data_IF_892599164290
#
_entry.id   IF_892599164290
#
_cell.length_a   1.000
_cell.length_b   1.000
_cell.length_c   1.000
_cell.angle_alpha   90.00
_cell.angle_beta   90.00
_cell.angle_gamma   90.00
#
_symmetry.space_group_name_H-M   'P 1'
#
loop_
_entity.id
_entity.type
_entity.pdbx_description
1 polymer ?
#
# COMPACT_ATOMS: atom_id res chain seq x y z
N UNK A 1 -39.42 -46.96 -19.92
CA UNK A 1 -37.77 -46.27 -19.70
C UNK A 1 -37.12 -44.86 -19.15
N UNK A 2 -36.61 -45.11 -17.63
CA UNK A 2 -36.88 -43.39 -17.30
C UNK A 2 -35.15 -43.56 -17.34
N UNK A 3 -35.26 -42.70 -18.30
CA UNK A 3 -33.60 -42.58 -18.22
C UNK A 3 -33.25 -41.31 -17.19
N UNK A 4 -32.83 -41.44 -16.29
CA UNK A 4 -31.84 -40.74 -15.81
C UNK A 4 -31.10 -39.94 -16.38
N UNK A 5 -31.56 -37.96 -16.26
CA UNK A 5 -30.09 -37.50 -17.14
C UNK A 5 -28.80 -37.74 -16.24
N UNK A 6 -28.18 -37.54 -17.69
CA UNK A 6 -26.65 -37.57 -16.88
C UNK A 6 -26.18 -36.61 -15.58
N UNK A 7 -25.19 -37.09 -14.82
CA UNK A 7 -24.89 -36.49 -13.81
C UNK A 7 -24.90 -34.77 -14.46
N UNK A 8 -24.58 -33.84 -13.71
CA UNK A 8 -24.41 -32.74 -13.88
C UNK A 8 -22.49 -32.68 -13.94
N UNK A 9 -21.77 -31.61 -14.91
CA UNK A 9 -19.84 -31.89 -14.96
C UNK A 9 -19.87 -31.52 -13.68
N UNK A 10 -18.91 -31.59 -13.12
CA UNK A 10 -18.24 -31.28 -12.04
C UNK A 10 -18.04 -29.50 -12.09
N UNK A 11 -18.15 -28.93 -11.12
CA UNK A 11 -18.11 -27.48 -11.26
C UNK A 11 -16.31 -27.30 -11.43
N UNK A 12 -15.75 -26.34 -12.70
CA UNK A 12 -14.88 -26.46 -12.66
C UNK A 12 -14.24 -25.37 -11.67
N UNK A 13 -13.11 -25.32 -11.35
CA UNK A 13 -12.51 -24.76 -10.40
C UNK A 13 -11.59 -23.90 -10.81
N UNK A 14 -11.98 -22.29 -11.28
CA UNK A 14 -11.44 -21.33 -12.02
C UNK A 14 -10.25 -21.31 -10.85
N UNK A 15 -9.28 -21.23 -11.31
CA UNK A 15 -7.44 -20.82 -10.48
C UNK A 15 -7.54 -19.33 -11.29
N UNK A 16 -7.55 -18.59 -10.08
CA UNK A 16 -6.64 -17.34 -9.99
C UNK A 16 -5.56 -17.49 -10.62
N UNK A 17 -4.56 -16.31 -11.97
CA UNK A 17 -3.16 -16.00 -11.44
C UNK A 17 -2.59 -15.57 -10.94
N UNK A 18 -2.79 -16.12 -9.22
CA UNK A 18 -1.85 -15.70 -8.57
C UNK A 18 -0.03 -15.63 -8.08
N UNK A 19 0.33 -14.56 -7.94
CA UNK A 19 1.81 -14.26 -7.77
C UNK A 19 2.03 -14.84 -6.55
N UNK A 20 3.47 -15.20 -6.22
CA UNK A 20 4.30 -15.21 -5.07
C UNK A 20 4.49 -13.92 -4.37
N UNK A 21 4.03 -14.35 -3.06
CA UNK A 21 4.54 -12.82 -2.46
C UNK A 21 6.00 -12.42 -2.14
N UNK A 22 6.96 -12.37 -3.08
CA UNK A 22 8.56 -11.83 -2.93
C UNK A 22 8.40 -10.68 -2.00
N UNK A 23 8.24 -9.40 -3.03
CA UNK A 23 8.75 -8.35 -2.17
C UNK A 23 7.91 -7.62 -1.15
N UNK A 24 6.62 -8.53 -0.82
CA UNK A 24 6.10 -8.11 0.72
C UNK A 24 6.98 -8.48 1.81
N UNK A 25 8.25 -10.21 1.57
CA UNK A 25 9.01 -10.54 2.41
C UNK A 25 10.20 -9.50 1.75
N UNK A 26 10.50 -8.82 1.01
CA UNK A 26 11.67 -8.18 1.10
C UNK A 26 11.40 -6.76 1.58
N UNK A 27 10.28 -6.27 1.41
CA UNK A 27 9.95 -4.89 2.51
C UNK A 27 9.77 -5.30 4.21
N UNK A 28 9.13 -6.72 4.08
CA UNK A 28 9.51 -6.87 5.55
C UNK A 28 10.67 -7.06 6.18
N UNK A 29 11.60 -7.46 5.39
CA UNK A 29 13.05 -7.71 5.88
C UNK A 29 13.76 -6.43 6.16
N UNK A 30 13.33 -5.26 5.01
CA UNK A 30 13.53 -3.95 4.83
C UNK A 30 13.48 -3.43 6.09
N UNK A 31 11.83 -3.04 6.61
CA UNK A 31 11.52 -2.51 7.92
C UNK A 31 11.90 -3.06 9.24
N UNK A 32 11.97 -4.65 9.13
CA UNK A 32 13.25 -5.51 10.66
C UNK A 32 14.56 -4.79 10.75
N UNK A 33 14.81 -5.13 9.81
CA UNK A 33 16.47 -4.25 9.25
C UNK A 33 16.80 -2.76 9.62
N UNK A 34 16.08 -1.92 9.19
CA UNK A 34 16.38 -0.65 9.85
C UNK A 34 15.65 -0.52 11.27
N UNK A 35 14.86 -1.38 11.84
CA UNK A 35 14.71 -1.11 13.10
C UNK A 35 15.63 -1.64 14.60
N UNK A 36 16.08 -2.55 13.41
CA UNK A 36 17.60 -3.31 14.24
C UNK A 36 18.54 -1.85 14.55
N UNK A 37 18.36 -1.48 12.78
CA UNK A 37 19.72 -0.29 13.35
C UNK A 37 19.19 1.18 14.08
N UNK A 38 18.03 1.12 13.74
CA UNK A 38 17.53 2.07 15.11
C UNK A 38 17.50 2.29 16.50
N UNK A 39 17.38 0.84 16.88
CA UNK A 39 17.45 0.12 18.68
C UNK A 39 18.79 0.61 18.39
N UNK A 40 20.36 -0.27 17.78
CA UNK A 40 21.52 0.10 17.88
C UNK A 40 21.70 1.59 17.95
N UNK A 41 21.43 2.42 17.38
CA UNK A 41 21.94 3.66 17.40
C UNK A 41 20.86 5.06 18.19
N UNK A 42 20.05 4.21 19.03
CA UNK A 42 19.23 5.15 19.83
C UNK A 42 17.95 6.06 19.83
N UNK A 43 17.87 5.58 17.86
CA UNK A 43 17.10 6.21 17.05
C UNK A 43 15.20 5.82 17.96
N UNK A 44 15.07 4.51 18.24
CA UNK A 44 14.28 4.23 18.80
C UNK A 44 14.56 3.02 20.09
N UNK A 45 13.71 2.71 20.89
CA UNK A 45 13.64 1.73 21.79
C UNK A 45 12.44 1.15 21.52
N UNK A 46 12.29 -0.74 22.57
CA UNK A 46 11.07 -1.05 22.72
C UNK A 46 9.51 -0.55 23.25
N UNK A 47 10.38 0.47 24.05
CA UNK A 47 9.30 1.23 24.86
C UNK A 47 8.31 2.81 23.95
N UNK A 48 8.91 2.48 22.64
CA UNK A 48 8.23 4.13 21.83
C UNK A 48 9.13 4.99 21.93
N UNK A 49 9.73 5.34 22.89
CA UNK A 49 10.78 6.75 23.51
C UNK A 49 12.09 6.24 22.75
N UNK A 50 12.43 6.77 21.73
CA UNK A 50 13.95 7.19 21.34
C UNK A 50 14.67 8.99 20.86
N UNK A 51 15.86 8.79 20.79
CA UNK A 51 16.46 10.30 20.54
C UNK A 51 15.61 10.72 18.77
N UNK A 52 14.84 11.85 18.80
CA UNK A 52 14.68 12.07 17.82
C UNK A 52 15.30 12.83 16.72
N UNK A 53 16.96 13.23 17.22
CA UNK A 53 17.91 13.77 15.99
C UNK A 53 18.31 12.65 15.64
N UNK A 54 18.82 11.18 16.29
CA UNK A 54 19.14 9.85 15.83
C UNK A 54 18.11 9.85 14.76
N UNK A 55 16.67 9.62 15.20
CA UNK A 55 15.98 9.91 14.14
C UNK A 55 15.84 9.83 12.52
N UNK A 56 16.23 11.30 13.17
CA UNK A 56 16.34 12.43 11.61
C UNK A 56 17.10 11.97 11.05
N UNK A 57 18.41 11.91 11.87
CA UNK A 57 19.92 11.35 11.33
C UNK A 57 19.70 10.12 10.13
N UNK A 58 19.07 9.62 10.83
CA UNK A 58 18.84 7.97 9.83
C UNK A 58 17.33 8.30 8.45
N UNK A 59 16.83 9.35 8.25
CA UNK A 59 16.38 9.51 7.45
C UNK A 59 15.28 9.43 7.59
N UNK A 60 14.30 10.19 8.93
CA UNK A 60 12.53 10.37 9.01
C UNK A 60 12.30 11.86 8.45
N UNK A 61 11.40 12.10 8.05
CA UNK A 61 10.59 12.94 7.39
C UNK A 61 10.08 14.22 8.10
N UNK A 62 11.44 15.14 8.16
CA UNK A 62 11.46 15.88 9.13
C UNK A 62 11.32 17.62 8.13
N UNK A 63 10.54 18.40 7.49
CA UNK A 63 10.05 19.46 6.98
C UNK A 63 11.66 20.12 7.05
N UNK A 64 11.94 20.90 7.95
CA UNK A 64 13.45 21.59 7.88
C UNK A 64 14.47 20.94 7.23
N UNK A 65 14.58 19.97 6.95
CA UNK A 65 15.86 19.01 6.34
C UNK A 65 15.68 18.85 4.89
N UNK A 66 14.16 18.48 4.54
CA UNK A 66 13.05 18.16 3.25
C UNK A 66 13.58 19.92 2.47
N UNK A 67 12.89 20.74 3.32
CA UNK A 67 13.37 22.07 2.77
C UNK A 67 14.32 22.42 2.42
N UNK A 68 15.50 22.38 3.38
CA UNK A 68 16.97 22.20 2.82
C UNK A 68 17.54 21.49 1.38
N UNK A 69 16.80 20.89 1.00
CA UNK A 69 17.29 19.52 -0.10
C UNK A 69 16.90 18.26 0.12
N UNK A 70 17.21 17.82 1.02
CA UNK A 70 17.50 16.23 1.85
C UNK A 70 15.91 15.81 1.53
N UNK A 71 15.53 15.66 -0.21
CA UNK A 71 14.14 14.99 -0.51
C UNK A 71 14.21 13.48 -0.43
N UNK A 72 15.45 12.80 -0.40
CA UNK A 72 15.54 11.02 -0.08
C UNK A 72 14.97 10.53 1.09
N UNK A 73 14.38 11.90 2.04
CA UNK A 73 13.82 11.50 3.76
C UNK A 73 12.32 11.42 3.34
N UNK A 74 11.85 11.72 2.54
CA UNK A 74 10.07 11.07 1.20
C UNK A 74 10.05 10.01 1.41
N UNK A 75 11.48 9.34 1.39
CA UNK A 75 11.51 7.91 0.83
C UNK A 75 12.03 6.78 2.14
N UNK A 76 12.76 7.56 2.52
CA UNK A 76 13.13 6.63 3.61
C UNK A 76 13.10 6.91 4.70
N UNK A 77 12.20 7.53 5.34
CA UNK A 77 11.29 7.36 6.54
C UNK A 77 10.20 6.52 6.98
N UNK A 78 9.96 6.13 5.35
CA UNK A 78 8.76 5.00 5.25
C UNK A 78 9.15 3.14 5.57
N UNK A 79 11.01 3.40 5.98
CA UNK A 79 10.87 2.23 6.35
C UNK A 79 11.60 2.39 7.87
N UNK A 80 11.77 3.26 8.66
CA UNK A 80 11.80 3.80 10.07
C UNK A 80 10.75 3.48 10.88
N UNK A 81 10.56 3.05 12.21
CA UNK A 81 9.79 2.44 12.95
C UNK A 81 10.29 3.28 14.69
N UNK A 82 9.36 4.01 15.22
CA UNK A 82 9.35 4.30 16.80
C UNK A 82 8.46 3.55 17.77
N UNK A 83 9.23 2.85 17.89
CA UNK A 83 8.82 1.60 19.08
C UNK A 83 8.54 0.43 18.40
N UNK A 84 8.48 -0.71 19.22
CA UNK A 84 7.76 -2.25 18.52
C UNK A 84 6.46 -2.33 18.72
N UNK A 85 5.46 -1.58 19.22
CA UNK A 85 4.66 -1.19 18.96
C UNK A 85 4.06 -1.36 17.69
N UNK A 86 4.49 -0.15 17.33
CA UNK A 86 4.59 0.48 15.82
C UNK A 86 4.70 -0.71 14.60
N UNK A 87 6.10 -1.27 14.33
CA UNK A 87 6.48 -1.73 14.13
C UNK A 87 6.01 -3.21 13.69
N UNK A 88 5.55 -3.83 14.76
CA UNK A 88 4.60 -4.62 15.11
C UNK A 88 3.47 -4.73 14.44
N UNK A 89 2.20 -4.06 14.37
CA UNK A 89 1.73 -3.22 13.86
C UNK A 89 1.32 -3.48 12.56
N UNK A 90 2.90 -2.45 12.10
CA UNK A 90 2.73 -2.20 10.62
C UNK A 90 3.39 -3.23 9.93
N UNK A 91 4.11 -3.90 10.60
CA UNK A 91 4.69 -5.30 9.97
C UNK A 91 3.53 -6.79 9.44
N UNK A 92 2.62 -6.77 10.70
CA UNK A 92 1.78 -7.26 10.85
C UNK A 92 0.53 -7.20 9.50
N UNK A 93 0.24 -5.73 9.39
CA UNK A 93 -0.57 -5.29 8.24
C UNK A 93 0.01 -5.37 6.89
N UNK A 94 1.35 -5.19 6.73
CA UNK A 94 2.25 -5.35 5.74
C UNK A 94 2.33 -7.25 4.95
N UNK A 95 2.57 -7.60 5.93
CA UNK A 95 2.19 -9.28 5.72
C UNK A 95 1.00 -9.22 5.58
N UNK A 96 -0.26 -9.13 6.07
CA UNK A 96 -1.30 -9.79 5.41
C UNK A 96 -1.89 -8.91 4.13
N UNK A 97 -1.82 -7.57 4.30
CA UNK A 97 -2.35 -6.65 2.99
C UNK A 97 -1.49 -6.62 1.97
N UNK A 98 0.03 -7.44 2.21
CA UNK A 98 1.03 -7.20 1.05
C UNK A 98 0.88 -8.25 0.57
N UNK A 99 0.53 -9.54 1.19
CA UNK A 99 0.90 -10.99 0.50
C UNK A 99 -0.78 -10.69 -0.69
N UNK A 100 -2.01 -10.15 0.13
CA UNK A 100 -3.02 -10.21 -0.82
C UNK A 100 -2.89 -9.38 -1.92
N UNK A 101 -2.59 -7.91 -2.02
CA UNK A 101 -2.19 -7.34 -2.71
C UNK A 101 -1.13 -7.85 -3.97
N UNK A 102 -0.20 -8.26 -3.50
CA UNK A 102 0.96 -8.87 -4.38
C UNK A 102 0.46 -9.98 -5.05
N UNK A 103 -0.59 -10.98 -4.16
CA UNK A 103 -0.65 -12.46 -5.24
C UNK A 103 -2.10 -11.65 -5.99
N UNK A 104 -2.21 -11.08 -6.08
CA UNK A 104 -3.78 -9.83 -6.93
C UNK A 104 -3.55 -9.29 -7.55
N UNK A 105 -1.69 -8.28 -7.90
CA UNK A 105 -1.71 -8.06 -8.94
C UNK A 105 -0.53 -7.74 -9.73
N UNK A 106 0.49 -9.53 -8.85
CA UNK A 106 1.52 -9.43 -8.90
C UNK A 106 2.73 -8.51 -8.80
N UNK A 107 4.05 -9.06 -8.60
CA UNK A 107 5.09 -8.63 -7.87
C UNK A 107 5.32 -6.76 -8.27
N UNK A 108 5.31 -6.84 -9.92
CA UNK A 108 5.28 -4.98 -10.11
C UNK A 108 4.86 -4.35 -9.60
N UNK A 109 3.63 -4.53 -9.84
CA UNK A 109 2.13 -3.61 -9.88
C UNK A 109 2.22 -3.42 -8.25
N UNK A 110 2.03 -4.88 -7.76
CA UNK A 110 2.24 -4.22 -5.91
C UNK A 110 3.68 -3.29 -5.50
N UNK A 111 4.66 -3.67 -6.07
CA UNK A 111 6.09 -2.49 -5.35
C UNK A 111 5.54 -0.97 -5.92
N UNK A 112 5.59 -0.95 -7.21
CA UNK A 112 5.14 0.38 -7.38
C UNK A 112 3.99 1.20 -6.92
N UNK A 113 2.85 0.40 -6.55
CA UNK A 113 1.65 0.99 -5.76
C UNK A 113 2.61 1.51 -4.58
N UNK A 114 2.66 0.17 -3.60
CA UNK A 114 3.37 0.12 -2.07
C UNK A 114 4.72 1.30 -1.82
N UNK A 115 4.95 1.78 -2.75
CA UNK A 115 6.32 2.60 -2.74
C UNK A 115 5.69 4.34 -2.92
N UNK A 116 5.00 4.28 -4.22
CA UNK A 116 4.41 5.37 -4.84
C UNK A 116 3.71 5.72 -3.41
N UNK A 117 2.60 4.64 -3.11
CA UNK A 117 1.54 5.18 -1.77
C UNK A 117 2.73 5.83 -0.53
N UNK A 118 3.79 5.07 -0.54
CA UNK A 118 5.23 5.61 0.68
C UNK A 118 5.39 7.14 0.24
N UNK A 119 5.51 7.73 -1.06
CA UNK A 119 6.33 8.52 -1.15
C UNK A 119 4.59 9.77 -0.88
N UNK A 120 3.64 9.58 -1.60
CA UNK A 120 2.84 10.07 -1.41
C UNK A 120 2.35 10.50 -0.25
N UNK A 121 2.41 9.68 0.57
CA UNK A 121 1.77 10.24 2.33
C UNK A 121 2.93 10.74 2.97
N UNK A 122 4.18 10.24 2.35
CA UNK A 122 5.78 11.49 2.89
C UNK A 122 5.25 12.91 2.38
N UNK A 123 5.07 13.25 1.18
CA UNK A 123 4.74 14.00 0.85
C UNK A 123 3.77 14.84 1.40
N UNK A 124 2.27 14.22 1.12
CA UNK A 124 1.38 14.58 2.02
C UNK A 124 1.60 14.96 3.69
N UNK A 125 2.12 14.60 4.35
CA UNK A 125 2.94 14.69 5.63
C UNK A 125 3.53 15.88 5.78
N UNK A 126 4.66 16.16 4.48
CA UNK A 126 5.57 17.28 4.91
C UNK A 126 4.45 18.58 3.99
N UNK A 127 3.59 18.29 3.12
CA UNK A 127 2.65 19.65 2.56
C UNK A 127 1.66 19.84 4.10
N UNK A 128 1.08 19.11 5.61
CA UNK A 128 0.01 19.51 5.75
C UNK A 128 0.77 19.23 7.28
N UNK A 129 1.86 18.94 7.28
CA UNK A 129 2.17 18.24 9.20
C UNK A 129 3.66 18.69 9.42
N UNK A 130 3.99 19.79 10.42
CA UNK A 130 5.24 20.11 10.39
C UNK A 130 6.06 19.37 11.95
N UNK A 131 5.22 17.96 11.65
CA UNK A 131 5.75 17.10 12.70
C UNK A 131 7.36 16.23 12.01
N UNK A 132 7.98 15.43 12.75
CA UNK A 132 8.55 14.55 12.46
C UNK A 132 7.52 13.14 12.35
N UNK A 133 7.97 12.68 10.91
CA UNK A 133 7.19 11.22 10.29
C UNK A 133 7.92 10.57 10.07
N UNK A 134 7.78 9.18 10.57
CA UNK A 134 8.24 7.90 10.28
C UNK A 134 7.21 6.62 10.24
N UNK A 135 7.29 5.67 9.49
CA UNK A 135 6.75 4.42 9.29
C UNK A 135 5.79 4.30 7.69
N UNK A 136 5.78 2.67 7.52
CA UNK A 136 5.79 1.94 6.62
C UNK A 136 4.13 2.22 6.58
N UNK A 137 3.21 2.98 7.59
CA UNK A 137 2.14 3.13 7.61
C UNK A 137 1.07 3.71 6.70
N UNK A 138 2.47 4.90 5.41
CA UNK A 138 1.49 5.59 4.87
C UNK A 138 1.39 4.44 3.26
N UNK A 139 2.04 3.29 3.18
CA UNK A 139 2.11 2.38 2.30
C UNK A 139 1.11 1.53 2.45
N UNK A 140 1.11 1.29 4.00
CA UNK A 140 -0.22 0.49 4.52
C UNK A 140 -1.78 0.66 3.93
N UNK A 141 -1.72 1.94 4.20
CA UNK A 141 -3.35 2.32 3.81
C UNK A 141 -2.93 2.50 2.35
N UNK A 142 -2.29 2.69 1.51
CA UNK A 142 -2.28 2.76 0.31
C UNK A 142 -2.40 1.44 -0.56
N UNK A 143 -2.15 -0.10 0.63
CA UNK A 143 -2.54 -1.23 0.29
C UNK A 143 -4.31 -1.72 0.37
N UNK A 144 -4.74 -0.81 1.69
CA UNK A 144 -6.24 -0.92 2.04
C UNK A 144 -6.86 -0.18 0.46
N UNK A 145 -6.36 0.65 0.30
CA UNK A 145 -7.16 1.50 -0.94
C UNK A 145 -7.08 0.82 -2.36
N UNK A 146 -5.90 0.11 -2.54
CA UNK A 146 -5.38 -0.94 -3.76
C UNK A 146 -6.66 -2.06 -3.33
N UNK A 147 -6.79 -2.55 -2.19
CA UNK A 147 -7.64 -3.83 -1.80
C UNK A 147 -8.93 -3.38 -1.92
N UNK A 148 -9.31 -2.10 -2.07
CA UNK A 148 -10.70 -1.33 -1.95
C UNK A 148 -11.05 -1.55 -3.38
N UNK A 149 -10.01 -0.62 -4.24
CA UNK A 149 -10.19 -0.51 -5.81
C UNK A 149 -10.41 -2.03 -6.37
N UNK A 150 -9.68 -2.97 -6.00
CA UNK A 150 -10.11 -4.29 -6.57
C UNK A 150 -10.72 -4.78 -6.39
N UNK A 151 -11.79 -5.18 -5.26
CA UNK A 151 -12.70 -5.49 -5.17
C UNK A 151 -13.89 -4.90 -5.32
N UNK A 152 -13.85 -3.45 -5.61
CA UNK A 152 -14.94 -2.92 -5.89
C UNK A 152 -14.77 -2.74 -7.54
N UNK A 153 -13.70 -3.25 -8.03
CA UNK A 153 -13.84 -3.27 -9.89
C UNK A 153 -14.05 -4.74 -10.07
N UNK A 154 -14.04 -5.99 -9.46
CA UNK A 154 -14.10 -7.21 -9.63
C UNK A 154 -15.32 -8.13 -9.17
N UNK A 155 -16.40 -6.54 -8.01
CA UNK A 155 -17.00 -7.31 -7.89
C UNK A 155 -18.42 -8.38 -8.27
N UNK A 156 -18.45 -8.59 -9.43
CA UNK A 156 -19.25 -9.21 -10.40
C UNK A 156 -18.27 -10.73 -10.10
N UNK A 157 -17.28 -10.84 -10.17
CA UNK A 157 -16.25 -12.11 -10.26
C UNK A 157 -16.55 -12.41 -8.36
N UNK A 158 -16.36 -11.80 -7.42
CA UNK A 158 -15.84 -12.23 -6.47
C UNK A 158 -17.62 -12.35 -5.48
N UNK A 159 -18.44 -11.52 -5.85
CA UNK A 159 -19.74 -11.65 -5.57
C UNK A 159 -20.33 -10.99 -4.55
N UNK A 160 -20.80 -12.25 -3.04
CA UNK A 160 -20.68 -12.04 -1.74
C UNK A 160 -19.48 -11.95 -1.20
N UNK A 161 -18.50 -12.64 -1.40
CA UNK A 161 -16.99 -12.64 -0.45
C UNK A 161 -16.63 -11.46 -0.97
N UNK A 162 -16.31 -11.05 -1.98
CA UNK A 162 -15.90 -9.70 -2.42
C UNK A 162 -16.91 -8.41 -1.57
N UNK A 163 -17.98 -8.35 -1.89
CA UNK A 163 -18.66 -7.45 -0.44
C UNK A 163 -18.16 -7.76 0.62
N UNK A 164 -18.54 -8.58 1.31
CA UNK A 164 -18.16 -8.54 2.80
C UNK A 164 -16.33 -8.41 2.76
N UNK A 165 -15.49 -9.01 2.03
CA UNK A 165 -13.74 -8.22 2.32
C UNK A 165 -13.82 -6.93 2.11
N UNK A 166 -14.46 -5.83 1.33
CA UNK A 166 -15.05 -4.24 1.06
C UNK A 166 -15.09 -3.81 2.05
N UNK A 167 -16.44 -4.33 2.45
CA UNK A 167 -17.15 -3.85 3.92
C UNK A 167 -15.48 -4.40 5.09
N UNK A 168 -15.17 -5.10 5.08
CA UNK A 168 -14.12 -5.37 6.37
C UNK A 168 -12.80 -4.27 5.96
N UNK A 169 -12.15 -4.20 4.92
CA UNK A 169 -11.33 -3.18 4.84
C UNK A 169 -11.88 -1.82 4.76
N UNK A 170 -13.14 -1.31 4.91
CA UNK A 170 -13.50 0.21 4.96
C UNK A 170 -13.72 0.04 6.40
N UNK A 171 -14.12 -1.25 7.73
CA UNK A 171 -14.03 -0.59 8.69
C UNK A 171 -13.04 -0.88 9.21
N UNK A 172 -12.03 -1.58 8.90
CA UNK A 172 -10.37 -1.18 9.23
C UNK A 172 -9.82 0.04 8.68
N UNK A 173 -9.96 0.66 7.92
CA UNK A 173 -10.07 2.04 7.74
C UNK A 173 -10.65 3.29 8.51
N UNK A 174 -11.67 3.05 8.37
CA UNK A 174 -12.43 3.80 9.38
C UNK A 174 -12.35 3.93 10.77
N UNK A 175 -11.58 2.68 11.50
CA UNK A 175 -11.15 1.88 12.61
C UNK A 175 -9.76 2.73 12.59
N UNK A 176 -8.69 2.68 11.65
CA UNK A 176 -7.77 3.34 11.95
C UNK A 176 -7.41 4.93 11.53
N UNK A 177 -8.35 5.23 11.04
CA UNK A 177 -8.63 7.10 10.83
C UNK A 177 -9.38 7.55 12.50
N UNK A 178 -10.36 6.57 12.98
CA UNK A 178 -10.55 7.29 14.17
C UNK A 178 -9.55 7.29 15.20
N UNK A 179 -8.87 6.40 15.39
CA UNK A 179 -7.85 5.77 16.04
C UNK A 179 -6.76 7.01 15.79
N UNK A 180 -6.48 7.58 14.66
CA UNK A 180 -5.28 8.11 14.42
C UNK A 180 -5.89 9.82 14.91
N UNK A 181 -6.76 10.14 14.65
CA UNK A 181 -7.49 11.38 15.21
C UNK A 181 -7.37 11.64 16.61
N UNK A 182 -7.95 10.47 17.69
CA UNK A 182 -7.63 10.26 18.90
C UNK A 182 -6.25 10.26 19.34
N UNK A 183 -4.82 10.25 18.22
CA UNK A 183 -3.60 10.27 18.82
C UNK A 183 -2.80 11.30 18.06
N UNK A 184 -2.12 12.04 18.59
CA UNK A 184 -1.78 13.04 17.89
C UNK A 184 -0.26 12.51 17.27
N UNK A 185 0.17 11.31 17.66
CA UNK A 185 1.42 11.29 17.41
C UNK A 185 1.41 10.93 16.08
N UNK A 186 0.14 9.93 15.53
CA UNK A 186 -0.43 9.65 14.11
C UNK A 186 -0.45 10.46 12.78
N UNK A 187 0.33 10.56 11.94
CA UNK A 187 0.14 11.10 11.06
C UNK A 187 -0.43 10.95 9.89
N UNK A 188 -1.74 11.45 10.21
CA UNK A 188 -3.26 10.82 9.11
C UNK A 188 -3.20 11.61 8.14
N UNK A 189 -2.60 12.81 7.44
CA UNK A 189 -2.08 13.34 6.30
C UNK A 189 -1.50 12.55 5.93
N UNK A 190 -0.25 11.92 6.08
CA UNK A 190 0.71 10.62 5.57
C UNK A 190 -0.07 9.77 5.24
N UNK A 191 -1.16 9.18 5.91
CA UNK A 191 -2.07 7.99 5.86
C UNK A 191 -3.28 8.04 4.88
N UNK A 192 -3.46 9.46 4.58
CA UNK A 192 -4.80 10.34 3.68
C UNK A 192 -3.71 10.32 2.07
N UNK A 193 -2.20 10.96 2.01
CA UNK A 193 -1.88 10.63 1.27
C UNK A 193 -1.70 9.32 0.70
N UNK A 194 -1.39 8.41 1.18
CA UNK A 194 -0.95 7.22 0.81
C UNK A 194 -2.23 6.19 0.25
N UNK A 195 -3.52 6.51 0.94
CA UNK A 195 -4.83 5.89 0.80
C UNK A 195 -5.22 6.16 -0.37
N UNK A 196 -4.96 7.62 -0.77
CA UNK A 196 -5.38 8.23 -2.15
C UNK A 196 -4.43 7.63 -3.25
N UNK A 197 -3.26 7.48 -3.04
CA UNK A 197 -2.49 6.86 -4.06
C UNK A 197 -2.46 5.27 -3.88
N UNK A 198 -2.83 4.90 -2.63
CA UNK A 198 -3.33 3.31 -3.33
C UNK A 198 -4.66 2.77 -4.16
N UNK A 199 -5.37 3.92 -3.77
CA UNK A 199 -7.02 3.71 -4.31
C UNK A 199 -6.85 4.07 -5.66
N UNK A 200 -5.91 5.25 -6.15
CA UNK A 200 -6.00 5.72 -7.53
C UNK A 200 -4.61 4.48 -8.57
N UNK A 201 -3.97 4.41 -7.55
CA UNK A 201 -2.66 3.70 -8.85
C UNK A 201 -3.58 2.09 -8.51
N UNK A 202 -4.24 1.69 -7.66
CA UNK A 202 -5.09 0.50 -7.61
C UNK A 202 -6.21 0.43 -8.32
N UNK A 203 -6.53 1.29 -8.78
CA UNK A 203 -7.78 1.38 -9.98
C UNK A 203 -7.32 1.59 -11.46
N UNK A 204 -6.37 2.22 -11.18
CA UNK A 204 -5.01 2.24 -12.81
C UNK A 204 -4.87 0.94 -13.17
N UNK A 205 -3.91 -0.02 -11.87
CA UNK A 205 -3.18 -1.17 -12.25
C UNK A 205 -4.23 -2.40 -11.88
N UNK A 206 -5.18 -2.27 -11.82
CA UNK A 206 -5.98 -3.32 -11.58
C UNK A 206 -6.41 -4.22 -12.25
N UNK A 207 -5.77 -5.35 -12.09
CA UNK A 207 -6.31 -6.86 -13.19
C UNK A 207 -7.31 -6.89 -13.52
N UNK A 208 -7.65 -6.49 -14.43
CA UNK A 208 -9.51 -7.15 -15.38
C UNK A 208 -9.52 -8.57 -15.45
N UNK A 209 -9.56 -9.42 -14.64
CA UNK A 209 -9.69 -10.62 -15.06
C UNK A 209 -11.35 -10.89 -15.59
N UNK A 210 -11.08 -12.04 -16.45
CA UNK A 210 -12.16 -12.46 -17.63
C UNK A 210 -11.57 -13.69 -17.53
N UNK A 211 -13.03 -14.38 -18.22
CA UNK A 211 -13.14 -15.84 -17.79
C UNK A 211 -12.90 -15.92 -19.58
N UNK A 212 -11.39 -17.09 -20.29
CA UNK A 212 -11.86 -17.67 -21.26
C UNK A 212 -11.99 -18.64 -21.97
N UNK A 213 -12.70 -18.84 -22.71
CA UNK A 213 -13.13 -20.51 -23.22
C UNK A 213 -11.77 -21.23 -24.16
N UNK A 214 -11.27 -22.08 -23.39
CA UNK A 214 -10.31 -22.71 -24.65
C UNK A 214 -11.07 -23.73 -25.86
N UNK A 215 -10.14 -24.09 -26.90
CA UNK A 215 -10.98 -24.60 -27.88
C UNK A 215 -11.22 -26.23 -27.08
N UNK A 216 -10.05 -26.51 -26.28
CA UNK A 216 -10.21 -27.69 -25.60
C UNK A 216 -11.59 -28.06 -24.58
N UNK A 217 -12.36 -27.11 -24.52
CA UNK A 217 -13.45 -26.76 -23.10
C UNK A 217 -12.61 -25.96 -22.35
N UNK A 218 -11.67 -26.43 -22.01
CA UNK A 218 -11.04 -25.86 -20.50
C UNK A 218 -11.79 -24.37 -20.82
N UNK A 219 -11.71 -23.59 -19.56
CA UNK A 219 -12.14 -22.27 -18.79
C UNK A 219 -11.27 -21.67 -18.30
N UNK A 220 -10.00 -20.56 -19.06
CA UNK A 220 -9.02 -20.09 -18.20
C UNK A 220 -9.46 -18.88 -17.94
N UNK A 221 -8.81 -18.20 -16.44
CA UNK A 221 -8.65 -16.71 -16.08
C UNK A 221 -7.78 -15.89 -16.81
N UNK A 222 -7.76 -14.92 -17.58
CA UNK A 222 -6.54 -13.80 -17.83
C UNK A 222 -7.28 -12.28 -17.60
N UNK A 223 -5.93 -12.02 -17.45
CA UNK A 223 -6.20 -10.34 -17.07
C UNK A 223 -6.07 -9.94 -18.23
N UNK A 224 -6.95 -9.00 -18.64
CA UNK A 224 -7.02 -8.10 -19.81
C UNK A 224 -6.71 -7.20 -19.53
N UNK A 225 -6.08 -6.56 -18.45
CA UNK A 225 -5.48 -5.38 -18.43
C UNK A 225 -3.83 -4.82 -18.64
N UNK A 226 -3.72 -4.52 -19.83
CA UNK A 226 -2.20 -4.42 -20.59
C UNK A 226 -1.55 -3.80 -19.73
N UNK A 227 -0.25 -3.95 -19.24
CA UNK A 227 0.66 -3.16 -18.56
C UNK A 227 0.72 -1.68 -19.18
N UNK A 228 1.06 -1.95 -20.52
CA UNK A 228 1.63 -0.79 -21.36
C UNK A 228 0.72 0.45 -21.47
N UNK A 229 -0.33 0.59 -21.15
CA UNK A 229 -1.43 1.73 -21.07
C UNK A 229 -1.73 2.25 -19.74
N UNK A 230 -1.45 1.12 -18.94
CA UNK A 230 -1.44 1.97 -17.83
C UNK A 230 -0.05 3.13 -17.36
N UNK A 231 1.11 2.48 -17.70
CA UNK A 231 2.34 3.03 -17.27
C UNK A 231 2.13 4.38 -17.77
N UNK A 232 1.57 4.91 -18.24
CA UNK A 232 1.05 6.30 -18.92
C UNK A 232 0.57 7.23 -17.27
N UNK A 233 -1.27 6.31 -17.00
CA UNK A 233 -1.39 6.48 -15.86
C UNK A 233 -0.61 6.88 -14.58
N UNK A 234 0.25 5.78 -14.43
CA UNK A 234 1.44 5.74 -13.39
C UNK A 234 2.44 6.93 -13.45
N UNK A 235 2.92 7.42 -14.98
CA UNK A 235 3.77 8.35 -14.70
C UNK A 235 2.91 9.97 -14.75
N UNK A 236 2.01 10.21 -15.17
CA UNK A 236 0.67 11.27 -15.11
C UNK A 236 0.40 11.04 -13.40
N UNK A 237 0.26 10.54 -12.64
CA UNK A 237 0.48 10.38 -11.10
C UNK A 237 1.64 10.93 -10.41
N UNK A 238 2.76 10.05 -11.10
CA UNK A 238 4.14 10.69 -10.60
C UNK A 238 4.21 12.45 -10.85
N UNK A 239 3.77 12.53 -11.71
CA UNK A 239 4.32 13.73 -12.40
C UNK A 239 3.31 14.92 -11.03
N UNK A 240 2.11 14.64 -11.42
CA UNK A 240 1.32 14.80 -10.24
C UNK A 240 1.80 15.21 -8.78
N UNK A 241 1.92 14.17 -8.38
CA UNK A 241 2.88 13.81 -7.14
C UNK A 241 4.28 14.84 -6.85
N UNK A 242 5.05 15.35 -7.98
CA UNK A 242 5.59 15.80 -8.39
C UNK A 242 5.62 17.11 -8.48
N UNK A 243 4.11 17.64 -8.90
CA UNK A 243 3.92 19.19 -8.89
C UNK A 243 3.47 19.41 -7.15
N UNK A 244 2.51 18.35 -6.91
CA UNK A 244 2.16 18.83 -5.41
C UNK A 244 3.53 19.08 -4.62
N UNK A 245 4.73 18.45 -4.87
CA UNK A 245 5.54 18.39 -3.86
C UNK A 245 6.14 19.83 -4.18
N UNK A 246 6.25 20.54 -4.92
CA UNK A 246 7.17 21.93 -5.81
C UNK A 246 5.91 23.01 -5.41
N UNK A 247 4.60 22.71 -5.49
CA UNK A 247 3.65 23.69 -4.90
C UNK A 247 4.28 24.00 -3.42
N UNK A 248 3.85 22.56 -2.46
CA UNK A 248 3.92 22.45 -0.73
C UNK A 248 5.74 23.07 -0.57
N UNK A 249 6.76 22.52 -1.15
CA UNK A 249 8.22 23.20 -1.21
C UNK A 249 7.88 24.57 -1.44
N UNK A 250 7.27 25.13 -2.01
CA UNK A 250 7.25 26.82 -2.03
C UNK A 250 6.25 27.54 -1.07
N UNK A 251 5.29 26.61 -0.35
CA UNK A 251 4.46 26.97 0.69
C UNK A 251 5.35 27.65 2.03
N UNK A 252 6.46 26.76 1.82
CA UNK A 252 7.36 26.24 3.04
C UNK A 252 8.19 27.45 3.22
N UNK A 253 8.81 28.09 2.11
CA UNK A 253 9.46 28.88 1.74
C UNK A 253 9.32 30.46 1.82
N UNK A 254 8.12 30.54 1.68
CA UNK A 254 7.19 31.68 1.52
C UNK A 254 7.24 32.35 2.94
#
# INVERSE_FOLDING_TARGET
MNSTPPPAPPPVALRLPLSKPRWTYAFLAAISVMFVVEIVTGASNFAGTGDPQALIALGANYAPRVIAGEYWRLFTANFLHIGLLRIFFNGYALYVLGQEVESLYGSLRFSVIFLVACVSGAVASFALTFGLSAGASTGIFGLIGTLIAFFARNRKLFGQLGRARLNNLLIIGLINVVYGLSNPEIDNWGHVGGFIAGLTLGWLLCPWYQIEQQIDGSRRVIDRNSLQAEWIGVGLFALLLIVAFIAALSLHQA
#
